data_IF_952912795434
#
_entry.id   IF_952912795434
#
_cell.length_a   1.000
_cell.length_b   1.000
_cell.length_c   1.000
_cell.angle_alpha   90.00
_cell.angle_beta   90.00
_cell.angle_gamma   90.00
#
_symmetry.space_group_name_H-M   'P 1'
#
loop_
_entity.id
_entity.type
_entity.pdbx_description
1 polymer ?
#
# COMPACT_ATOMS: atom_id res chain seq x y z
N UNK A 1 23.73 -2.17 -10.70
CA UNK A 1 23.64 -0.46 -9.99
C UNK A 1 22.58 -0.20 -10.87
N UNK A 2 21.61 -0.51 -11.11
CA UNK A 2 20.01 0.90 -11.79
C UNK A 2 19.41 0.55 -10.09
N UNK A 3 18.91 -0.48 -9.32
CA UNK A 3 18.46 -0.72 -8.04
C UNK A 3 19.01 0.26 -6.82
N UNK A 4 20.33 0.46 -6.87
CA UNK A 4 21.45 1.48 -6.58
C UNK A 4 20.96 2.69 -6.78
N UNK A 5 21.01 2.97 -7.82
CA UNK A 5 20.53 4.67 -8.83
C UNK A 5 19.10 4.79 -8.23
N UNK A 6 18.37 4.03 -7.94
CA UNK A 6 16.41 4.13 -7.85
C UNK A 6 16.46 4.07 -6.51
N UNK A 7 16.81 3.26 -5.84
CA UNK A 7 16.80 3.73 -4.32
C UNK A 7 17.46 4.80 -3.95
N UNK A 8 18.53 5.75 -4.49
CA UNK A 8 19.30 6.77 -4.17
C UNK A 8 18.44 7.80 -4.24
N UNK A 9 17.49 7.85 -5.68
CA UNK A 9 16.46 8.90 -6.04
C UNK A 9 15.57 8.59 -5.48
N UNK A 10 14.62 7.59 -4.43
CA UNK A 10 14.09 7.66 -3.54
C UNK A 10 14.18 8.08 -2.38
N UNK A 11 15.27 7.73 -1.98
CA UNK A 11 15.86 8.05 -0.40
C UNK A 11 16.00 9.44 -0.76
N UNK A 12 16.56 10.17 -1.68
CA UNK A 12 16.54 11.85 -2.16
C UNK A 12 15.20 12.43 -1.76
N UNK A 13 14.39 11.51 -2.46
CA UNK A 13 12.76 12.33 -2.82
C UNK A 13 12.38 12.36 -1.01
N UNK A 14 12.50 11.00 -0.54
CA UNK A 14 11.71 11.14 0.79
C UNK A 14 12.49 11.93 2.13
N UNK A 15 13.59 12.03 2.03
CA UNK A 15 13.96 12.75 2.61
C UNK A 15 13.99 14.62 2.87
N UNK A 16 13.31 14.75 1.80
CA UNK A 16 12.73 15.80 1.45
C UNK A 16 10.93 16.36 1.82
N UNK A 17 10.70 15.36 2.75
CA UNK A 17 9.52 15.73 2.85
C UNK A 17 9.14 16.37 4.56
N UNK A 18 10.56 15.76 5.36
CA UNK A 18 10.60 16.51 6.66
C UNK A 18 9.60 16.02 7.84
N UNK A 19 9.52 17.20 9.02
CA UNK A 19 9.05 16.85 9.82
C UNK A 19 7.36 16.59 9.43
N UNK A 20 6.11 15.87 10.11
CA UNK A 20 5.38 15.74 10.12
C UNK A 20 4.50 14.67 8.64
N UNK A 21 5.40 13.76 8.17
CA UNK A 21 5.05 13.18 7.11
C UNK A 21 5.23 12.00 8.13
N UNK A 22 4.05 10.86 7.69
CA UNK A 22 4.76 9.27 7.85
C UNK A 22 4.29 8.11 6.25
N UNK A 23 5.73 7.70 6.38
CA UNK A 23 5.11 6.83 5.27
C UNK A 23 5.15 5.29 5.14
N UNK A 24 3.99 4.72 5.02
CA UNK A 24 3.95 3.17 5.32
C UNK A 24 4.02 2.43 3.69
N UNK A 25 4.72 1.38 3.88
CA UNK A 25 5.12 0.57 2.82
C UNK A 25 4.18 -0.68 3.00
N UNK A 26 3.57 -1.35 2.05
CA UNK A 26 3.30 -2.52 2.02
C UNK A 26 3.17 -3.05 1.07
N UNK A 27 3.44 -4.93 1.14
CA UNK A 27 3.50 -5.78 0.22
C UNK A 27 2.74 -6.51 0.91
N UNK A 28 1.54 -6.73 -0.13
CA UNK A 28 0.45 -8.32 0.37
C UNK A 28 0.59 -8.69 -0.81
N UNK A 29 0.77 -10.15 0.24
CA UNK A 29 1.37 -11.88 -0.94
C UNK A 29 0.06 -12.34 -0.57
N UNK A 30 -0.42 -12.98 -1.83
CA UNK A 30 -1.65 -13.27 -1.64
C UNK A 30 -1.62 -14.73 -2.60
N UNK A 31 -2.39 -15.94 -2.27
CA UNK A 31 -2.43 -16.93 -3.16
C UNK A 31 -2.61 -16.76 -4.74
N UNK A 32 -1.64 -16.85 -5.76
CA UNK A 32 -2.28 -16.43 -6.99
C UNK A 32 -3.64 -17.95 -7.91
N UNK A 33 -4.88 -18.05 -7.59
CA UNK A 33 -5.43 -19.21 -7.67
C UNK A 33 -6.07 -19.28 -8.65
N UNK A 34 -5.83 -19.30 -10.23
CA UNK A 34 -5.59 -19.40 -11.46
C UNK A 34 -4.86 -19.50 -12.63
N UNK A 35 -4.16 -19.93 -13.31
CA UNK A 35 -3.53 -19.67 -14.58
C UNK A 35 -4.44 -18.87 -15.29
N UNK A 36 -3.74 -17.42 -16.18
CA UNK A 36 -4.73 -16.48 -16.60
C UNK A 36 -5.39 -17.94 -18.18
N UNK A 37 -6.35 -17.37 -18.30
CA UNK A 37 -6.93 -18.02 -19.57
C UNK A 37 -6.75 -17.60 -20.76
N UNK A 38 -5.79 -17.79 -21.62
CA UNK A 38 -5.46 -17.05 -22.92
C UNK A 38 -6.18 -17.85 -23.86
N UNK A 39 -6.37 -17.58 -25.46
CA UNK A 39 -6.43 -17.54 -26.78
C UNK A 39 -5.42 -17.14 -27.62
N UNK A 40 -4.97 -18.28 -28.11
CA UNK A 40 -3.91 -18.27 -29.50
C UNK A 40 -4.67 -18.40 -30.48
N UNK A 41 -4.02 -17.85 -31.67
CA UNK A 41 -4.47 -17.80 -32.71
C UNK A 41 -3.57 -19.54 -33.33
N UNK A 42 -2.62 -20.07 -33.01
CA UNK A 42 -1.86 -20.88 -33.83
C UNK A 42 -1.78 -21.70 -32.64
N UNK A 43 -1.71 -23.15 -33.45
CA UNK A 43 -1.88 -24.05 -32.66
C UNK A 43 -0.04 -24.58 -31.70
N UNK A 44 0.68 -23.96 -32.13
CA UNK A 44 2.29 -24.05 -31.45
C UNK A 44 2.27 -23.25 -29.94
N UNK A 45 1.85 -21.94 -29.90
CA UNK A 45 1.52 -21.08 -29.04
C UNK A 45 0.29 -21.77 -27.96
N UNK A 46 -0.63 -22.12 -28.43
CA UNK A 46 -1.66 -23.16 -27.65
C UNK A 46 -1.03 -24.18 -26.89
N UNK A 47 -0.15 -24.93 -27.50
CA UNK A 47 0.68 -26.27 -27.36
C UNK A 47 1.31 -25.08 -25.94
N UNK A 48 2.44 -24.63 -26.28
CA UNK A 48 3.56 -24.30 -25.15
C UNK A 48 2.48 -23.59 -24.03
N UNK A 49 1.31 -22.76 -24.15
CA UNK A 49 0.65 -22.52 -22.89
C UNK A 49 -0.09 -23.82 -21.91
N UNK A 50 -0.25 -24.69 -23.17
CA UNK A 50 -0.85 -26.17 -22.25
C UNK A 50 0.32 -26.52 -21.41
N UNK A 51 1.59 -26.66 -21.79
CA UNK A 51 2.79 -27.19 -20.90
C UNK A 51 2.71 -25.83 -19.39
N UNK A 52 3.06 -24.86 -20.22
CA UNK A 52 3.18 -23.98 -19.01
C UNK A 52 2.08 -23.98 -17.77
N UNK A 53 0.91 -24.37 -18.36
CA UNK A 53 -0.15 -24.51 -17.27
C UNK A 53 -0.25 -25.86 -17.02
N UNK A 54 0.03 -26.77 -17.07
CA UNK A 54 0.47 -27.88 -16.80
C UNK A 54 2.07 -28.00 -15.54
N UNK A 55 2.67 -27.38 -16.03
CA UNK A 55 3.67 -26.90 -15.06
C UNK A 55 3.38 -26.24 -13.64
N UNK A 56 2.19 -25.12 -14.15
CA UNK A 56 1.69 -24.32 -12.96
C UNK A 56 1.11 -25.50 -12.21
N UNK A 57 0.44 -25.81 -12.61
CA UNK A 57 -0.63 -26.76 -11.67
C UNK A 57 0.07 -27.69 -11.01
N UNK A 58 1.21 -28.33 -11.14
CA UNK A 58 2.07 -28.98 -10.55
C UNK A 58 3.11 -28.56 -9.65
N UNK A 59 3.64 -27.46 -9.67
CA UNK A 59 4.34 -26.61 -9.11
C UNK A 59 4.06 -26.51 -7.52
N UNK A 60 2.20 -26.40 -7.58
CA UNK A 60 1.48 -26.41 -6.32
C UNK A 60 1.25 -24.94 -6.39
N UNK A 61 1.63 -24.41 -4.87
CA UNK A 61 0.89 -23.15 -4.43
C UNK A 61 1.57 -21.88 -5.05
N UNK A 62 1.17 -20.63 -6.07
CA UNK A 62 1.80 -19.80 -6.92
C UNK A 62 1.13 -18.27 -5.75
N UNK A 63 1.80 -17.69 -5.34
CA UNK A 63 1.85 -16.41 -4.80
C UNK A 63 1.55 -15.10 -6.11
N UNK A 64 0.99 -13.89 -5.78
CA UNK A 64 1.27 -12.52 -6.37
C UNK A 64 1.29 -11.76 -4.85
N UNK A 65 2.26 -10.33 -5.33
CA UNK A 65 2.26 -9.13 -4.40
C UNK A 65 1.86 -8.16 -5.35
N UNK A 66 1.22 -7.36 -4.59
CA UNK A 66 0.60 -6.28 -4.90
C UNK A 66 1.17 -5.11 -3.66
N UNK A 67 1.70 -3.84 -4.11
CA UNK A 67 2.93 -2.98 -3.35
C UNK A 67 1.98 -2.01 -3.26
N UNK A 68 1.78 -1.52 -1.96
CA UNK A 68 1.06 -0.05 -1.76
C UNK A 68 1.89 1.09 -0.72
N UNK A 69 1.82 2.32 -1.12
CA UNK A 69 2.79 3.53 -0.61
C UNK A 69 1.48 4.05 0.14
N UNK A 70 1.52 4.40 1.14
CA UNK A 70 0.45 5.39 1.58
C UNK A 70 1.35 6.76 2.09
N UNK A 71 0.95 7.57 2.03
CA UNK A 71 1.15 9.34 2.64
C UNK A 71 0.24 9.47 3.40
N UNK A 72 0.68 10.18 4.61
CA UNK A 72 0.17 10.77 5.70
C UNK A 72 0.99 11.91 6.29
N UNK A 73 -0.03 12.90 6.12
CA UNK A 73 0.92 14.34 6.79
C UNK A 73 0.14 14.71 7.50
N UNK A 74 1.11 14.97 9.22
CA UNK A 74 0.03 15.46 10.08
C UNK A 74 0.89 17.02 10.39
N UNK A 75 0.10 18.51 9.70
CA UNK A 75 1.11 19.68 10.04
C UNK A 75 1.17 19.63 10.95
N UNK A 76 2.64 20.99 11.51
CA UNK A 76 3.08 21.02 12.72
C UNK A 76 2.35 21.74 13.67
N UNK A 77 2.43 21.11 14.70
CA UNK A 77 1.65 21.63 15.96
C UNK A 77 1.45 23.50 16.06
N UNK A 78 2.29 24.04 15.67
CA UNK A 78 2.26 25.64 15.70
C UNK A 78 1.22 26.13 14.62
N UNK A 79 1.53 25.43 13.46
CA UNK A 79 0.22 25.52 12.27
C UNK A 79 -1.08 24.93 12.31
N UNK A 80 -1.48 23.85 13.42
CA UNK A 80 -2.61 23.36 13.80
C UNK A 80 -3.16 24.32 14.66
N UNK A 81 -2.25 24.91 15.42
CA UNK A 81 -2.80 25.63 16.90
C UNK A 81 -3.18 26.88 15.77
N UNK A 82 -2.38 27.64 14.81
CA UNK A 82 -3.49 28.66 14.14
C UNK A 82 -4.28 28.62 13.56
N UNK A 83 -4.63 27.24 12.84
CA UNK A 83 -5.81 27.00 12.55
C UNK A 83 -7.22 26.56 13.43
N UNK A 84 -6.68 25.82 14.73
CA UNK A 84 -7.65 26.56 16.18
C UNK A 84 -8.17 27.89 16.08
N UNK A 85 -7.21 28.70 16.64
CA UNK A 85 -7.55 30.24 16.58
C UNK A 85 -8.74 30.76 15.98
N UNK A 86 -8.55 30.28 14.29
CA UNK A 86 -8.95 30.90 13.12
C UNK A 86 -10.66 30.09 13.32
N UNK A 87 -10.60 29.15 13.51
CA UNK A 87 -11.97 28.14 13.80
C UNK A 87 -12.91 29.02 14.76
N UNK A 88 -12.01 28.93 16.03
CA UNK A 88 -12.90 29.73 17.46
C UNK A 88 -13.20 30.86 17.22
N UNK A 89 -12.29 31.67 17.14
CA UNK A 89 -12.12 33.73 17.07
C UNK A 89 -12.85 34.42 16.16
N UNK A 90 -13.13 33.65 14.78
CA UNK A 90 -13.87 34.67 13.78
C UNK A 90 -12.55 35.90 13.42
N UNK A 91 -11.69 35.85 13.75
CA UNK A 91 -10.81 36.77 13.17
C UNK A 91 -9.93 36.51 12.11
N UNK A 92 -10.28 37.51 10.97
CA UNK A 92 -9.20 36.96 9.98
C UNK A 92 -7.79 37.33 10.35
N UNK A 93 -7.08 36.72 10.57
CA UNK A 93 -5.55 36.18 10.89
C UNK A 93 -5.12 34.80 9.88
N UNK A 94 -4.51 35.10 9.53
CA UNK A 94 -3.26 34.38 8.61
C UNK A 94 -3.22 33.43 9.06
N UNK A 95 -4.60 32.10 9.04
CA UNK A 95 -4.34 30.72 9.32
C UNK A 95 -3.64 30.08 8.35
N UNK A 96 -3.17 28.96 8.09
CA UNK A 96 -2.61 27.94 7.36
C UNK A 96 -4.09 27.43 7.05
N UNK A 97 -4.14 27.93 5.34
CA UNK A 97 -5.29 27.82 4.85
C UNK A 97 -4.84 26.06 4.13
N UNK A 98 -5.98 25.76 5.04
CA UNK A 98 -5.96 24.40 4.80
C UNK A 98 -6.07 23.65 3.52
N UNK A 99 -6.87 24.71 1.73
CA UNK A 99 -6.40 24.42 0.84
C UNK A 99 -4.92 24.33 0.29
N UNK A 100 -3.77 25.58 0.41
CA UNK A 100 -2.71 25.38 0.43
C UNK A 100 -1.59 24.29 1.28
N UNK A 101 -2.43 23.32 2.31
CA UNK A 101 -2.06 22.21 2.88
C UNK A 101 -1.53 21.11 1.96
N UNK A 102 -3.39 21.05 1.50
CA UNK A 102 -3.74 20.21 0.55
C UNK A 102 -3.13 19.63 -0.52
N UNK A 103 -3.29 21.05 -1.57
CA UNK A 103 -2.11 21.97 -2.44
C UNK A 103 -0.91 21.01 -2.37
N UNK A 104 0.00 21.66 -1.21
CA UNK A 104 0.75 21.18 -0.92
C UNK A 104 1.65 19.94 -0.75
N UNK A 105 0.61 18.81 0.10
CA UNK A 105 0.42 17.82 0.01
C UNK A 105 0.67 16.98 -1.33
N UNK A 106 -0.57 17.56 -1.89
CA UNK A 106 -0.52 16.61 -3.64
C UNK A 106 0.57 16.80 -4.27
N UNK A 107 0.84 18.19 -4.51
CA UNK A 107 2.49 18.63 -5.38
C UNK A 107 3.35 17.87 -4.70
N UNK A 108 3.89 17.15 -3.92
CA UNK A 108 4.87 16.46 -3.12
C UNK A 108 4.85 15.21 -3.50
N UNK A 109 3.40 14.98 -3.02
CA UNK A 109 2.65 12.95 -3.79
C UNK A 109 2.69 12.73 -4.95
N UNK A 110 2.64 13.75 -5.91
CA UNK A 110 2.58 13.61 -7.59
C UNK A 110 4.03 13.80 -7.83
N UNK A 111 4.66 14.65 -7.23
CA UNK A 111 6.11 14.30 -7.92
C UNK A 111 7.05 12.75 -7.22
N UNK A 112 6.56 12.39 -5.80
CA UNK A 112 7.58 11.26 -5.73
C UNK A 112 6.37 10.27 -7.15
N UNK A 113 5.43 10.15 -7.35
CA UNK A 113 4.70 9.12 -7.88
C UNK A 113 5.18 9.00 -9.44
N UNK A 114 5.42 10.38 -10.05
CA UNK A 114 6.16 10.65 -11.23
C UNK A 114 7.78 10.21 -11.27
N UNK A 115 8.51 10.39 -10.35
CA UNK A 115 9.35 9.63 -9.81
C UNK A 115 9.49 7.95 -10.25
N UNK A 116 8.66 7.36 -9.03
CA UNK A 116 8.29 6.08 -9.25
C UNK A 116 7.63 5.30 -10.40
N UNK A 117 6.99 5.96 -11.14
CA UNK A 117 6.36 5.74 -12.52
C UNK A 117 7.56 5.37 -13.16
N UNK A 118 8.60 6.21 -13.49
CA UNK A 118 9.94 6.18 -14.42
C UNK A 118 9.97 4.67 -14.37
N UNK A 119 10.34 4.06 -13.43
CA UNK A 119 10.65 2.72 -13.22
C UNK A 119 9.83 1.68 -12.18
N UNK A 120 8.85 1.99 -12.17
CA UNK A 120 8.06 0.79 -12.37
C UNK A 120 7.14 0.60 -13.51
N UNK A 121 6.45 -0.54 -13.65
CA UNK A 121 5.50 -0.91 -15.27
C UNK A 121 3.98 -0.44 -14.80
N UNK A 122 3.88 -0.33 -13.50
CA UNK A 122 2.49 0.05 -12.91
C UNK A 122 2.42 0.73 -11.97
N UNK A 123 2.29 2.15 -11.99
CA UNK A 123 1.96 2.74 -10.94
C UNK A 123 1.01 4.02 -10.55
N UNK A 124 0.12 3.77 -9.86
CA UNK A 124 -1.07 4.76 -10.16
C UNK A 124 -1.64 5.39 -8.92
N UNK A 125 -2.12 6.31 -8.92
CA UNK A 125 -3.35 7.04 -7.69
C UNK A 125 -4.16 5.77 -7.36
N UNK A 126 -4.48 5.37 -5.60
CA UNK A 126 -6.24 4.72 -6.32
C UNK A 126 -7.24 5.71 -5.92
N UNK A 127 -8.11 5.18 -6.76
CA UNK A 127 -9.42 6.19 -6.68
C UNK A 127 -10.18 5.77 -5.32
N UNK A 128 -11.18 6.24 -5.37
CA UNK A 128 -12.25 6.11 -3.46
C UNK A 128 -12.23 4.76 -3.40
N UNK A 129 -12.78 3.90 -4.38
CA UNK A 129 -13.22 2.45 -4.16
C UNK A 129 -11.86 1.78 -4.14
N UNK A 130 -10.53 1.69 -4.54
CA UNK A 130 -9.37 1.21 -4.84
C UNK A 130 -8.65 1.62 -3.49
N UNK A 131 -9.14 2.47 -3.05
CA UNK A 131 -8.47 3.12 -1.45
C UNK A 131 -9.54 2.62 -0.16
N UNK A 132 -10.34 2.56 -0.17
CA UNK A 132 -11.47 1.77 0.74
C UNK A 132 -11.23 0.13 0.27
N UNK A 133 -11.21 -0.47 -0.99
CA UNK A 133 -10.77 -1.99 -1.12
C UNK A 133 -9.37 -2.12 -0.01
N UNK A 134 -8.13 -1.48 -0.66
CA UNK A 134 -6.86 -1.65 -0.29
C UNK A 134 -7.22 -1.55 1.65
N UNK A 135 -7.65 -0.63 1.93
CA UNK A 135 -7.78 -0.71 3.27
C UNK A 135 -8.68 -1.51 3.82
N UNK A 136 -9.88 -2.54 3.52
CA UNK A 136 -10.36 -3.59 3.62
C UNK A 136 -9.49 -4.67 4.02
N UNK A 137 -8.65 -4.57 2.77
CA UNK A 137 -7.88 -5.85 3.31
C UNK A 137 -6.61 -5.70 3.94
N UNK A 138 -6.82 -4.59 4.68
CA UNK A 138 -5.67 -4.08 5.74
C UNK A 138 -5.98 -4.88 7.19
N UNK A 139 -7.46 -4.74 7.18
CA UNK A 139 -8.39 -5.33 9.13
C UNK A 139 -9.35 -6.37 8.21
N UNK A 140 -9.44 -7.33 7.11
CA UNK A 140 -10.10 -8.37 6.67
C UNK A 140 -9.51 -9.58 5.98
N UNK A 141 -10.06 -10.74 6.32
CA UNK A 141 -9.22 -11.60 5.31
C UNK A 141 -9.99 -11.99 4.30
N UNK A 142 -11.06 -11.42 4.03
CA UNK A 142 -12.02 -11.76 3.00
C UNK A 142 -11.28 -10.54 1.82
N UNK A 143 -11.35 -10.86 0.41
CA UNK A 143 -11.12 -10.10 -0.80
C UNK A 143 -12.36 -9.72 -1.51
N UNK A 144 -12.62 -8.84 -1.72
CA UNK A 144 -14.24 -8.21 -2.14
C UNK A 144 -13.30 -6.90 -2.57
N UNK A 145 -14.45 -6.04 -3.91
CA UNK A 145 -14.27 -4.68 -3.85
C UNK A 145 -15.39 -4.17 -2.95
N UNK A 146 -14.82 -3.07 -2.15
CA UNK A 146 -15.37 -2.37 -1.26
C UNK A 146 -16.05 -1.22 -2.21
N UNK A 147 -17.39 -0.75 -2.05
CA UNK A 147 -17.68 0.19 -2.68
C UNK A 147 -18.08 1.69 -1.98
N UNK A 148 -18.04 2.59 -2.40
CA UNK A 148 -18.03 4.02 -2.16
C UNK A 148 -19.28 4.16 -1.66
N UNK A 149 -19.91 4.63 -0.38
CA UNK A 149 -21.45 4.55 0.03
C UNK A 149 -21.76 5.73 -0.40
N UNK A 150 -23.00 6.17 -1.01
CA UNK A 150 -23.59 7.34 -1.60
C UNK A 150 -23.24 8.81 -0.58
N UNK A 151 -24.09 8.05 0.95
CA UNK A 151 -24.18 8.95 2.16
C UNK A 151 -22.62 8.66 3.20
N UNK A 152 -21.92 9.45 3.27
CA UNK A 152 -21.12 9.57 4.19
C UNK A 152 -21.02 8.64 5.63
N UNK A 153 -20.07 8.10 5.90
CA UNK A 153 -20.41 6.92 7.25
C UNK A 153 -18.84 6.96 7.26
N UNK A 154 -19.07 6.51 8.89
CA UNK A 154 -17.12 6.03 9.42
C UNK A 154 -16.55 5.17 8.64
N UNK A 155 -15.45 5.08 8.74
CA UNK A 155 -14.50 4.01 7.87
C UNK A 155 -14.31 2.86 8.42
N UNK A 156 -14.61 3.07 9.98
CA UNK A 156 -14.72 1.48 10.96
C UNK A 156 -15.64 0.91 10.41
N UNK A 157 -17.08 1.05 10.56
CA UNK A 157 -18.11 0.81 10.02
C UNK A 157 -18.27 0.20 8.39
N UNK A 158 -17.30 0.52 7.56
CA UNK A 158 -16.88 0.35 6.35
C UNK A 158 -16.21 -0.40 6.33
N UNK A 159 -15.13 -0.81 6.53
CA UNK A 159 -14.19 -1.99 6.93
C UNK A 159 -14.04 -3.14 7.45
N UNK A 160 -14.58 -2.51 9.33
CA UNK A 160 -14.41 -4.21 9.62
C UNK A 160 -15.46 -4.90 9.39
N UNK A 161 -15.40 -5.66 9.01
CA UNK A 161 -16.67 -7.04 8.63
C UNK A 161 -16.21 -8.24 9.17
N UNK A 162 -14.82 -8.50 9.94
CA UNK A 162 -14.93 -9.66 11.15
C UNK A 162 -14.55 -8.83 12.31
N UNK A 163 -14.39 -10.09 13.50
CA UNK A 163 -14.08 -9.20 14.82
C UNK A 163 -12.62 -9.77 14.40
N UNK A 164 -11.93 -8.74 15.45
CA UNK A 164 -10.66 -9.05 15.83
C UNK A 164 -10.44 -9.69 17.70
N UNK A 165 -10.21 -10.44 17.61
CA UNK A 165 -9.81 -11.26 18.81
C UNK A 165 -8.08 -10.94 19.49
N UNK A 166 -8.10 -10.24 20.34
CA UNK A 166 -6.58 -10.15 21.15
C UNK A 166 -6.59 -11.53 21.92
N UNK A 167 -4.92 -12.06 22.33
CA UNK A 167 -4.85 -13.33 23.04
C UNK A 167 -3.24 -13.31 22.53
N UNK A 168 -2.55 -14.37 23.10
CA UNK A 168 -1.65 -15.13 22.74
C UNK A 168 -1.65 -15.70 21.89
N UNK A 169 -2.94 -15.73 20.99
CA UNK A 169 -2.85 -16.23 19.51
C UNK A 169 -4.00 -15.43 18.90
N UNK A 170 -3.87 -13.75 18.36
CA UNK A 170 -4.66 -13.17 18.34
C UNK A 170 -5.14 -13.79 16.58
N UNK A 171 -6.52 -13.90 16.69
CA UNK A 171 -7.62 -13.98 15.13
C UNK A 171 -8.42 -13.01 15.00
N UNK A 172 -8.25 -13.02 13.46
CA UNK A 172 -8.99 -11.96 12.67
C UNK A 172 -10.48 -12.82 12.10
N UNK A 173 -11.44 -13.06 12.16
CA UNK A 173 -12.42 -14.02 12.34
C UNK A 173 -12.23 -15.50 12.37
N UNK A 174 -11.75 -16.22 11.57
CA UNK A 174 -11.41 -17.53 12.01
C UNK A 174 -9.82 -17.77 11.56
N UNK A 175 -9.33 -16.76 11.36
CA UNK A 175 -7.89 -16.99 10.38
C UNK A 175 -6.80 -16.43 12.15
N UNK A 176 -5.74 -17.37 11.98
CA UNK A 176 -4.73 -16.88 13.31
C UNK A 176 -3.99 -16.11 12.72
N UNK A 177 -3.70 -14.98 13.57
CA UNK A 177 -2.65 -13.96 12.94
C UNK A 177 -1.03 -14.41 13.53
N UNK A 178 -0.01 -14.26 12.87
CA UNK A 178 1.32 -14.50 13.41
C UNK A 178 2.08 -13.58 13.02
N UNK A 179 2.14 -12.57 14.08
CA UNK A 179 3.24 -11.42 13.98
C UNK A 179 4.59 -11.71 14.14
N UNK A 180 5.57 -11.67 13.10
CA UNK A 180 6.41 -11.60 12.91
C UNK A 180 7.65 -10.15 13.68
N UNK A 181 8.13 -9.98 14.48
CA UNK A 181 8.88 -8.62 14.90
C UNK A 181 10.19 -8.89 14.07
N UNK A 182 10.76 -7.64 14.07
CA UNK A 182 11.85 -7.36 13.27
C UNK A 182 12.92 -7.25 15.00
N UNK A 183 13.83 -7.55 15.29
CA UNK A 183 14.19 -7.96 16.49
C UNK A 183 15.57 -5.94 16.57
N UNK A 184 16.39 -6.21 15.19
CA UNK A 184 17.17 -5.33 15.20
C UNK A 184 17.26 -4.58 13.95
N UNK A 185 17.55 -3.55 13.51
CA UNK A 185 17.69 -3.02 12.21
C UNK A 185 19.12 -2.80 11.87
N UNK A 186 19.59 -3.50 10.96
CA UNK A 186 21.12 -3.27 10.35
C UNK A 186 21.43 -1.47 10.27
N UNK A 187 22.39 -0.92 10.50
CA UNK A 187 23.08 0.48 10.71
C UNK A 187 23.02 0.52 9.11
N UNK A 188 23.41 -0.34 8.14
CA UNK A 188 23.12 0.03 6.78
C UNK A 188 22.26 -1.04 6.58
N UNK A 189 21.57 -0.69 5.18
CA UNK A 189 20.55 -1.44 4.09
C UNK A 189 21.12 -1.48 2.71
N UNK A 190 21.28 -2.65 1.95
CA UNK A 190 21.32 -2.63 0.75
C UNK A 190 19.95 -3.01 -0.10
N UNK A 191 19.82 -2.66 -0.79
CA UNK A 191 18.37 -2.68 -1.90
C UNK A 191 18.67 -4.49 -1.85
N UNK A 192 17.35 -4.81 -1.65
CA UNK A 192 17.16 -6.58 -1.56
C UNK A 192 17.11 -7.73 -0.20
N UNK A 193 17.62 -6.58 0.70
CA UNK A 193 18.01 -7.06 1.75
C UNK A 193 16.65 -8.02 2.61
N UNK A 194 15.63 -7.88 2.09
CA UNK A 194 14.19 -8.21 2.50
C UNK A 194 13.90 -9.65 0.77
N UNK A 195 15.13 -9.54 0.20
CA UNK A 195 14.37 -10.73 -0.97
C UNK A 195 14.20 -11.76 -0.49
N UNK A 196 14.83 -12.22 0.62
CA UNK A 196 14.75 -13.66 1.09
C UNK A 196 13.07 -14.02 1.80
N UNK A 197 12.28 -13.05 2.05
CA UNK A 197 11.12 -12.92 2.47
C UNK A 197 9.79 -13.36 1.28
N UNK A 198 10.14 -13.02 0.09
CA UNK A 198 9.87 -13.43 -1.15
C UNK A 198 9.71 -14.72 -1.66
N UNK A 199 10.39 -15.65 -0.91
CA UNK A 199 10.68 -17.27 -1.10
C UNK A 199 9.91 -17.89 -0.13
N UNK A 200 9.32 -17.25 0.63
CA UNK A 200 8.86 -18.14 1.63
C UNK A 200 7.50 -18.55 1.03
N UNK A 201 7.26 -19.85 1.35
CA UNK A 201 5.80 -20.74 0.79
C UNK A 201 5.01 -20.39 1.53
N UNK A 202 4.44 -19.02 2.26
CA UNK A 202 2.93 -18.78 2.56
C UNK A 202 2.77 -17.40 2.54
N UNK A 203 1.64 -16.75 1.96
CA UNK A 203 1.04 -15.38 1.89
C UNK A 203 1.70 -14.53 3.14
#
# INVERSE_FOLDING_TARGET
AELVAVAGRLNNAFRRLGSGWAIFVEAQRHGAATYPASMFADSASGLVDAERKADFEEAGAHFESSYFLTFLYLPPAEDAARAETWLYEGRDHAGVDAHEVLRGFADRTDRILQLIDAFMPECAWLDDGETLTYLHSTVSTKRHRVRVPETPMYLDALLADQPLTGGLEPRLGDAHLRILTIVGFPTATTPGILDELNRLAFP
#
